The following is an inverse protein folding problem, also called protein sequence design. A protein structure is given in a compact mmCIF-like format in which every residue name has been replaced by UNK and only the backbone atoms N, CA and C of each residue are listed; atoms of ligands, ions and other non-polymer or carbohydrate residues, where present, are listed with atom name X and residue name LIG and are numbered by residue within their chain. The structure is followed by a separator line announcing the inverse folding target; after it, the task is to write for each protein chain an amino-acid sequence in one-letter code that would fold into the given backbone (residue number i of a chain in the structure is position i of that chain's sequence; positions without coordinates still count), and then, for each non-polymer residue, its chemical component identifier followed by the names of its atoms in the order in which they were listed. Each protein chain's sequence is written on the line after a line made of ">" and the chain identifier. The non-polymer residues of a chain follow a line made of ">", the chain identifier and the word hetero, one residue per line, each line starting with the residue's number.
data_IF_674597511515
#
_entry.id   IF_674597511515
#
_cell.length_a   1.000
_cell.length_b   1.000
_cell.length_c   1.000
_cell.angle_alpha   90.00
_cell.angle_beta   90.00
_cell.angle_gamma   90.00
#
_symmetry.space_group_name_H-M   'P 1'
#
loop_
_entity.id
_entity.type
_entity.pdbx_description
1 polymer ?
#
# COMPACT_ATOMS: atom_id res chain seq x y z
N UNK A 1 10.18 -18.35 -24.50
CA UNK A 1 10.75 -19.31 -25.06
C UNK A 1 12.18 -19.26 -24.29
N UNK A 2 12.89 -18.63 -23.98
CA UNK A 2 14.52 -18.48 -23.92
C UNK A 2 14.09 -18.55 -22.03
N UNK A 3 13.05 -18.03 -21.76
CA UNK A 3 12.49 -17.75 -19.84
C UNK A 3 12.47 -19.43 -20.01
N UNK A 4 11.26 -19.94 -20.53
CA UNK A 4 10.78 -21.47 -20.20
C UNK A 4 12.02 -22.73 -19.98
N UNK A 5 12.85 -22.79 -21.33
CA UNK A 5 14.01 -23.47 -20.98
C UNK A 5 15.00 -23.12 -20.38
N UNK A 6 15.31 -21.94 -19.57
CA UNK A 6 16.25 -21.19 -18.41
C UNK A 6 15.53 -22.25 -17.10
N UNK A 7 14.25 -22.46 -16.51
CA UNK A 7 13.49 -22.58 -15.64
C UNK A 7 13.84 -24.22 -15.84
N UNK A 8 13.19 -24.73 -16.86
CA UNK A 8 13.21 -26.56 -16.88
C UNK A 8 14.96 -26.24 -16.96
N UNK A 9 15.82 -26.18 -16.77
CA UNK A 9 16.90 -25.89 -16.18
C UNK A 9 17.96 -25.98 -14.88
N UNK A 10 16.52 -25.69 -14.15
CA UNK A 10 16.94 -24.23 -13.05
C UNK A 10 18.21 -24.03 -12.82
N UNK A 11 18.19 -23.41 -13.79
CA UNK A 11 18.54 -22.46 -13.93
C UNK A 11 18.59 -21.30 -13.66
N UNK A 12 19.59 -20.15 -13.34
CA UNK A 12 19.04 -18.50 -12.78
C UNK A 12 18.53 -18.12 -13.81
N UNK A 13 17.01 -17.04 -13.91
CA UNK A 13 17.00 -16.17 -15.02
C UNK A 13 17.79 -14.52 -14.82
N UNK A 14 18.29 -14.23 -15.44
CA UNK A 14 18.80 -12.67 -15.43
C UNK A 14 17.22 -11.84 -14.93
N UNK A 15 17.29 -11.06 -14.58
CA UNK A 15 16.23 -9.74 -14.20
C UNK A 15 16.28 -9.04 -15.72
N UNK A 16 16.95 -8.96 -16.40
CA UNK A 16 16.82 -7.93 -17.80
C UNK A 16 16.36 -8.82 -18.93
N UNK A 17 16.11 -10.22 -18.49
CA UNK A 17 15.53 -11.36 -19.74
C UNK A 17 13.99 -10.95 -19.45
N UNK A 18 13.16 -10.45 -17.75
CA UNK A 18 12.26 -10.38 -17.79
C UNK A 18 11.91 -8.84 -17.56
N UNK A 19 12.94 -8.24 -17.46
CA UNK A 19 12.27 -6.25 -17.87
C UNK A 19 11.96 -6.42 -19.24
N UNK A 20 13.08 -7.03 -20.57
CA UNK A 20 12.93 -7.24 -21.46
C UNK A 20 11.81 -8.10 -21.63
N UNK A 21 11.08 -8.94 -21.50
CA UNK A 21 9.43 -9.81 -21.14
C UNK A 21 8.13 -8.71 -21.12
N UNK A 22 8.39 -8.62 -19.54
CA UNK A 22 7.24 -7.15 -19.53
C UNK A 22 7.47 -5.81 -20.36
N UNK A 23 8.44 -5.30 -20.99
CA UNK A 23 8.57 -4.16 -21.70
C UNK A 23 7.74 -4.49 -23.17
N UNK A 24 8.16 -6.08 -23.63
CA UNK A 24 7.39 -5.99 -25.12
C UNK A 24 6.21 -6.85 -25.07
N UNK A 25 5.32 -6.94 -23.95
CA UNK A 25 3.87 -7.34 -23.89
C UNK A 25 3.36 -6.65 -24.99
N UNK A 26 2.55 -7.16 -25.59
CA UNK A 26 2.23 -6.73 -27.02
C UNK A 26 0.28 -6.67 -26.89
N UNK A 27 0.31 -7.80 -26.08
CA UNK A 27 -1.40 -8.31 -26.12
C UNK A 27 -2.20 -8.96 -24.73
N UNK A 28 -3.47 -8.47 -23.94
CA UNK A 28 -4.02 -8.80 -22.94
C UNK A 28 -3.31 -10.52 -22.51
N UNK A 29 -3.18 -11.35 -23.21
CA UNK A 29 -3.11 -12.77 -23.37
C UNK A 29 -1.29 -12.95 -22.82
N UNK A 30 -0.40 -12.00 -23.26
CA UNK A 30 0.61 -12.05 -22.77
C UNK A 30 0.71 -11.57 -21.65
N UNK A 31 0.26 -10.63 -20.92
CA UNK A 31 -0.27 -10.00 -19.90
C UNK A 31 -0.46 -11.35 -18.40
N UNK A 32 -1.24 -12.29 -19.08
CA UNK A 32 -1.07 -13.64 -18.18
C UNK A 32 -0.03 -14.12 -17.87
N UNK A 33 0.51 -14.45 -19.23
CA UNK A 33 1.49 -15.58 -19.40
C UNK A 33 2.91 -14.39 -18.64
N UNK A 34 3.17 -12.87 -18.35
CA UNK A 34 3.75 -12.12 -17.72
C UNK A 34 3.63 -12.20 -16.11
N UNK A 35 2.50 -12.91 -15.83
CA UNK A 35 2.14 -12.71 -14.57
C UNK A 35 2.65 -14.01 -14.34
N UNK A 36 2.46 -15.10 -14.28
CA UNK A 36 3.27 -16.13 -14.28
C UNK A 36 4.64 -16.23 -14.13
N UNK A 37 5.02 -15.94 -15.40
CA UNK A 37 7.09 -15.39 -15.35
C UNK A 37 7.25 -14.48 -14.31
N UNK A 38 6.42 -13.78 -13.93
CA UNK A 38 6.62 -13.01 -12.70
C UNK A 38 6.59 -13.60 -11.42
N UNK A 39 5.56 -14.67 -11.11
CA UNK A 39 5.35 -15.31 -10.00
C UNK A 39 6.49 -16.54 -10.22
N UNK A 40 6.79 -17.38 -11.17
CA UNK A 40 7.92 -18.18 -11.02
C UNK A 40 9.49 -17.40 -10.89
N UNK A 41 9.48 -16.53 -10.98
CA UNK A 41 10.71 -15.47 -10.81
C UNK A 41 10.94 -15.67 -9.42
N UNK A 42 10.19 -15.00 -8.82
CA UNK A 42 9.81 -14.54 -7.39
C UNK A 42 10.43 -15.99 -6.67
N UNK A 43 10.13 -17.28 -7.53
CA UNK A 43 10.28 -18.22 -6.85
C UNK A 43 11.63 -19.55 -7.45
N UNK A 44 12.32 -17.81 -7.89
CA UNK A 44 14.13 -18.22 -8.79
C UNK A 44 15.10 -17.80 -7.51
N UNK A 45 16.21 -18.23 -7.18
CA UNK A 45 17.39 -17.57 -6.86
C UNK A 45 17.49 -16.07 -6.57
N UNK A 46 17.16 -15.70 -8.11
CA UNK A 46 17.39 -14.00 -8.44
C UNK A 46 16.28 -13.23 -8.28
N UNK A 47 14.90 -13.74 -7.35
CA UNK A 47 13.99 -12.95 -6.98
C UNK A 47 14.21 -11.95 -6.53
N UNK A 48 15.55 -11.33 -5.67
CA UNK A 48 15.86 -9.96 -5.58
C UNK A 48 16.51 -8.96 -6.14
N UNK A 49 16.68 -9.92 -7.01
CA UNK A 49 17.40 -8.83 -8.60
C UNK A 49 16.21 -8.42 -9.05
N UNK A 50 14.75 -8.03 -9.05
CA UNK A 50 13.49 -7.76 -9.57
C UNK A 50 13.91 -6.00 -9.28
N UNK A 51 13.59 -5.32 -10.71
CA UNK A 51 14.15 -3.87 -10.64
C UNK A 51 12.64 -2.94 -10.76
N UNK A 52 13.04 -1.90 -10.28
CA UNK A 52 12.21 -0.86 -10.12
C UNK A 52 11.34 -0.63 -11.47
N UNK A 53 12.35 -0.36 -12.44
CA UNK A 53 11.51 -0.24 -13.57
C UNK A 53 10.86 -1.46 -14.42
N UNK A 54 11.16 -2.55 -13.73
CA UNK A 54 9.90 -3.28 -14.25
C UNK A 54 8.97 -3.61 -13.57
N UNK A 55 9.09 -3.61 -12.30
CA UNK A 55 7.35 -3.29 -11.85
C UNK A 55 6.69 -2.08 -12.34
N UNK A 56 7.57 -1.18 -12.60
CA UNK A 56 7.03 0.14 -13.01
C UNK A 56 6.60 -0.09 -14.61
N UNK A 57 7.50 -0.85 -15.41
CA UNK A 57 6.70 -1.61 -16.79
C UNK A 57 5.65 -2.34 -17.07
N UNK A 58 5.42 -3.05 -16.08
CA UNK A 58 4.25 -3.93 -15.94
C UNK A 58 3.58 -3.24 -15.13
N UNK A 59 3.39 -2.15 -14.34
CA UNK A 59 1.60 -1.23 -13.96
C UNK A 59 1.24 -0.41 -15.09
N UNK A 60 2.57 0.14 -15.92
CA UNK A 60 2.15 0.90 -17.19
C UNK A 60 1.27 -0.09 -18.24
N UNK A 61 1.95 -1.20 -18.22
CA UNK A 61 2.02 -2.37 -19.63
C UNK A 61 0.24 -2.69 -18.75
N UNK A 62 -0.45 -3.11 -17.41
CA UNK A 62 -1.53 -3.63 -17.48
C UNK A 62 -2.46 -2.35 -17.30
N UNK A 63 -1.95 -0.93 -16.79
CA UNK A 63 -2.83 0.11 -17.40
C UNK A 63 -3.17 0.21 -18.83
N UNK A 64 -2.15 0.02 -20.13
CA UNK A 64 -1.98 0.40 -21.30
C UNK A 64 -3.36 -0.73 -21.89
N UNK A 65 -3.36 -2.25 -21.58
CA UNK A 65 -3.94 -3.25 -22.05
C UNK A 65 -5.51 -3.22 -20.75
N UNK A 66 -5.80 -2.25 -20.42
CA UNK A 66 -7.37 -2.49 -19.43
C UNK A 66 -6.92 -3.45 -18.34
N UNK A 67 -5.82 -4.15 -18.07
CA UNK A 67 -5.97 -5.46 -17.12
C UNK A 67 -5.65 -5.09 -15.46
N UNK A 68 -6.78 -3.82 -15.31
CA UNK A 68 -6.35 -3.38 -14.03
C UNK A 68 -6.52 -4.17 -12.48
N UNK A 69 -7.27 -5.20 -12.55
CA UNK A 69 -7.57 -6.29 -11.89
C UNK A 69 -6.13 -7.23 -12.11
N UNK A 70 -5.71 -7.24 -13.02
CA UNK A 70 -4.57 -8.13 -12.80
C UNK A 70 -3.00 -7.46 -11.79
N UNK A 71 -3.37 -5.97 -12.19
CA UNK A 71 -1.97 -4.99 -11.13
C UNK A 71 -2.90 -5.32 -10.03
N UNK A 72 -3.67 -5.04 -9.69
CA UNK A 72 -4.27 -4.89 -8.23
C UNK A 72 -3.78 -6.44 -7.64
N UNK A 73 -4.49 -7.45 -8.50
CA UNK A 73 -4.13 -8.93 -7.54
C UNK A 73 -2.49 -8.66 -7.34
N UNK A 74 -1.92 -8.70 -8.08
CA UNK A 74 -0.53 -9.10 -8.03
C UNK A 74 -0.15 -8.08 -6.90
N UNK A 75 -0.30 -6.79 -6.72
CA UNK A 75 0.35 -5.93 -5.89
C UNK A 75 -0.57 -6.25 -4.14
N UNK A 76 -1.66 -6.96 -4.15
CA UNK A 76 -2.25 -7.39 -3.15
C UNK A 76 -1.33 -8.85 -2.78
N UNK A 77 -1.01 -9.61 -3.94
CA UNK A 77 -0.06 -10.88 -3.38
C UNK A 77 1.96 -10.60 -3.54
N UNK A 78 2.11 -9.94 -2.96
CA UNK A 78 2.54 -8.78 -2.97
C UNK A 78 4.12 -10.19 -2.54
N UNK A 79 4.07 -11.00 -1.55
CA UNK A 79 4.88 -12.01 -1.30
C UNK A 79 4.80 -13.07 -2.15
N UNK A 80 4.03 -13.39 -3.17
CA UNK A 80 4.24 -14.66 -4.27
C UNK A 80 4.41 -13.88 -5.45
N UNK A 81 4.66 -12.72 -5.61
CA UNK A 81 4.89 -12.04 -6.88
C UNK A 81 6.09 -10.89 -6.68
N UNK A 82 6.24 -10.70 -5.29
CA UNK A 82 7.68 -9.40 -5.33
C UNK A 82 7.47 -8.33 -5.90
N UNK A 83 6.46 -7.76 -6.64
CA UNK A 83 6.23 -6.34 -6.58
C UNK A 83 5.38 -5.56 -5.38
N UNK A 84 6.61 -5.22 -5.29
CA UNK A 84 6.54 -3.50 -4.51
C UNK A 84 6.75 -2.47 -5.13
N UNK A 85 5.98 -2.08 -5.63
CA UNK A 85 5.81 0.13 -6.26
C UNK A 85 5.89 0.77 -5.31
N UNK A 86 6.51 1.96 -6.17
CA UNK A 86 6.91 3.35 -5.83
C UNK A 86 5.88 4.40 -5.85
N UNK A 87 6.17 4.86 -4.95
CA UNK A 87 5.24 5.86 -4.64
C UNK A 87 4.60 6.39 -6.25
N UNK A 88 5.13 7.13 -7.03
CA UNK A 88 4.73 7.79 -7.97
C UNK A 88 3.52 6.61 -9.09
N UNK A 89 4.33 5.59 -9.28
CA UNK A 89 3.53 4.46 -9.34
C UNK A 89 2.31 3.55 -8.85
N UNK A 90 2.42 3.85 -7.81
CA UNK A 90 0.90 3.65 -6.55
C UNK A 90 -0.29 5.03 -7.29
N UNK A 91 0.56 6.02 -7.54
CA UNK A 91 -0.54 7.81 -7.96
C UNK A 91 -1.19 7.06 -9.23
N UNK A 92 -0.06 6.36 -10.44
CA UNK A 92 -0.77 6.07 -11.79
C UNK A 92 -2.01 5.11 -11.65
N UNK A 93 -1.61 4.02 -10.36
CA UNK A 93 -2.76 3.09 -10.40
C UNK A 93 -4.12 3.87 -9.92
N UNK A 94 -3.82 4.62 -8.69
CA UNK A 94 -4.82 5.19 -8.19
C UNK A 94 -5.42 6.38 -8.62
N UNK A 95 -4.85 7.15 -9.70
CA UNK A 95 -5.73 8.40 -10.54
C UNK A 95 -6.56 7.13 -11.28
N UNK A 96 -5.97 6.12 -12.14
CA UNK A 96 -6.70 5.37 -12.89
C UNK A 96 -8.38 4.77 -12.33
N UNK A 97 -8.09 4.65 -11.17
CA UNK A 97 -8.75 3.99 -10.51
C UNK A 97 -10.27 4.99 -10.04
N UNK A 98 -9.59 6.21 -9.66
CA UNK A 98 -10.29 7.67 -9.25
C UNK A 98 -11.47 8.47 -10.42
N UNK A 99 -10.49 7.66 -11.67
CA UNK A 99 -11.48 8.18 -13.00
C UNK A 99 -12.25 7.84 -13.45
N UNK A 100 -12.32 6.08 -13.36
CA UNK A 100 -13.47 5.29 -13.38
C UNK A 100 -14.39 4.76 -12.08
N UNK A 101 -14.42 6.15 -11.23
CA UNK A 101 -14.64 5.87 -9.98
C UNK A 101 -15.12 4.18 -9.48
N UNK A 102 -14.31 3.82 -9.23
CA UNK A 102 -13.80 2.90 -8.48
C UNK A 102 -13.66 2.76 -7.38
N UNK A 103 -14.27 3.25 -6.00
CA UNK A 103 -13.48 3.71 -5.41
C UNK A 103 -12.88 2.42 -4.21
N UNK A 104 -13.93 1.23 -4.42
CA UNK A 104 -13.68 -0.16 -3.64
C UNK A 104 -12.05 -0.94 -4.08
N UNK A 105 -12.04 -0.61 -5.52
CA UNK A 105 -10.54 -1.06 -5.52
C UNK A 105 -9.12 0.06 -5.39
N UNK A 106 -9.46 1.36 -5.16
CA UNK A 106 -9.03 2.15 -5.04
C UNK A 106 -8.72 2.19 -3.61
N UNK A 107 -9.80 1.79 -2.26
CA UNK A 107 -9.11 1.70 -1.33
C UNK A 107 -8.24 0.78 -0.85
N UNK A 108 -8.62 -0.80 -1.39
CA UNK A 108 -7.93 -1.86 -1.44
C UNK A 108 -6.26 -1.39 -1.75
N UNK A 109 -6.08 -0.60 -2.78
CA UNK A 109 -4.65 0.06 -3.21
C UNK A 109 -4.19 0.82 -2.09
N UNK A 110 -4.66 1.65 -1.70
CA UNK A 110 -4.43 2.59 -0.37
C UNK A 110 -4.49 1.88 0.71
N UNK A 111 -4.71 0.59 1.06
CA UNK A 111 -4.59 -0.54 1.97
C UNK A 111 -2.40 -1.02 1.86
N UNK A 112 -3.06 -1.31 0.50
CA UNK A 112 -1.25 -1.90 -0.10
C UNK A 112 -0.04 -0.71 0.23
N UNK A 113 -0.81 0.78 -0.28
CA UNK A 113 0.34 1.83 0.20
C UNK A 113 1.19 2.09 1.84
N UNK A 114 0.11 1.45 2.79
CA UNK A 114 -0.14 2.15 3.97
C UNK A 114 0.82 0.45 4.52
N UNK A 115 0.55 -0.74 3.79
CA UNK A 115 1.24 -1.87 4.40
C UNK A 115 3.00 -1.45 4.22
N UNK A 116 3.30 -0.72 2.79
CA UNK A 116 4.28 -0.76 2.65
C UNK A 116 4.71 0.78 2.96
N UNK A 117 4.09 1.37 4.02
CA UNK A 117 4.75 2.75 4.13
C UNK A 117 4.59 4.03 3.35
N UNK A 118 4.49 3.62 2.19
CA UNK A 118 4.52 4.02 0.94
C UNK A 118 3.95 5.72 0.83
N UNK A 119 4.46 6.63 2.20
CA UNK A 119 3.47 8.20 2.12
C UNK A 119 4.71 9.20 2.14
N UNK A 120 6.48 9.20 0.49
CA UNK A 120 7.08 9.81 1.02
C UNK A 120 6.66 11.04 0.22
N UNK A 121 5.98 11.06 -1.17
CA UNK A 121 5.64 11.68 -1.60
C UNK A 121 4.21 12.83 -1.43
N UNK A 122 4.01 13.80 -1.36
CA UNK A 122 2.83 14.39 -0.90
C UNK A 122 1.49 14.14 -1.93
N UNK A 123 1.99 13.65 -3.09
CA UNK A 123 0.77 13.32 -3.94
C UNK A 123 0.19 12.10 -3.79
N UNK A 124 0.62 10.77 -3.14
CA UNK A 124 0.57 10.34 -2.43
C UNK A 124 -0.98 10.15 -1.61
N UNK A 125 0.09 10.98 -0.37
CA UNK A 125 -1.00 11.43 0.72
C UNK A 125 -2.17 12.30 0.37
N UNK A 126 -1.65 12.91 -0.55
CA UNK A 126 -3.59 13.29 -1.33
C UNK A 126 -4.05 12.46 -2.08
N UNK A 127 -3.75 11.89 -3.08
CA UNK A 127 -4.53 10.96 -3.59
C UNK A 127 -5.39 9.86 -2.76
N UNK A 128 -4.67 9.47 -1.75
CA UNK A 128 -4.65 8.45 -0.79
C UNK A 128 -6.18 9.44 0.03
N UNK A 129 -5.66 10.38 1.19
CA UNK A 129 -7.10 10.96 1.46
C UNK A 129 -8.49 11.07 0.57
N UNK A 130 -8.03 11.75 -0.50
CA UNK A 130 -9.33 11.92 -1.55
C UNK A 130 -9.98 10.27 -1.70
N UNK A 131 -9.16 8.92 -2.24
CA UNK A 131 -10.07 7.95 -2.49
C UNK A 131 -10.87 7.31 -0.91
N UNK A 132 -9.94 7.32 0.14
CA UNK A 132 -10.63 7.11 1.35
C UNK A 132 -11.68 8.27 1.65
N UNK A 133 -11.99 9.14 0.98
CA UNK A 133 -13.24 10.51 1.63
C UNK A 133 -14.12 10.23 0.79
N UNK A 134 -14.04 9.49 -0.33
CA UNK A 134 -14.86 8.87 -1.38
C UNK A 134 -15.80 7.95 -0.82
N UNK A 135 -14.33 6.72 -1.07
CA UNK A 135 -15.22 5.90 -0.37
C UNK A 135 -16.10 5.64 1.29
N UNK A 136 -15.57 6.66 2.26
CA UNK A 136 -16.42 7.05 3.42
C UNK A 136 -17.81 7.84 3.08
N UNK A 137 -17.72 8.35 1.93
CA UNK A 137 -18.90 9.06 1.62
C UNK A 137 -20.12 7.96 0.77
N UNK A 138 -19.62 7.03 0.62
CA UNK A 138 -20.50 5.66 -0.36
C UNK A 138 -20.99 4.96 0.99
N UNK A 139 -20.86 5.33 2.27
CA UNK A 139 -21.13 4.57 3.73
C UNK A 139 -21.70 3.28 3.03
N UNK A 140 -20.71 2.38 2.92
CA UNK A 140 -20.46 0.65 2.90
C UNK A 140 -20.77 0.28 4.17
N UNK A 141 -21.80 -0.77 4.65
CA UNK A 141 -21.74 -1.38 5.72
C UNK A 141 -20.42 -2.51 5.75
N UNK A 142 -19.48 -2.05 6.64
CA UNK A 142 -18.33 -1.93 6.98
C UNK A 142 -18.10 -3.48 7.67
N UNK A 143 -17.46 -4.52 7.55
CA UNK A 143 -17.17 -5.67 8.47
C UNK A 143 -15.89 -4.96 9.09
N UNK A 144 -15.91 -5.36 10.32
CA UNK A 144 -14.18 -5.29 11.33
C UNK A 144 -13.00 -5.68 10.91
N UNK A 145 -12.69 -6.45 9.92
CA UNK A 145 -11.74 -6.21 9.04
C UNK A 145 -11.68 -4.99 8.26
N UNK A 146 -12.95 -4.30 7.27
CA UNK A 146 -12.49 -3.11 6.77
C UNK A 146 -12.36 -1.79 7.29
N UNK A 147 -13.15 -2.08 8.66
CA UNK A 147 -13.53 -0.64 10.00
C UNK A 147 -11.06 -0.96 9.76
N UNK A 148 -10.78 -2.28 10.28
CA UNK A 148 -9.00 -1.98 10.70
C UNK A 148 -8.54 -1.38 9.32
N UNK A 149 -8.10 -1.92 8.22
CA UNK A 149 -7.91 -1.74 7.30
C UNK A 149 -7.97 -0.02 6.86
N UNK A 150 -9.14 0.57 6.98
CA UNK A 150 -9.58 2.17 6.92
C UNK A 150 -8.97 2.68 7.96
N UNK A 151 -9.08 2.28 9.01
CA UNK A 151 -8.45 3.23 10.10
C UNK A 151 -6.99 3.49 10.02
N UNK A 152 -6.47 2.39 9.82
CA UNK A 152 -5.20 2.27 9.96
C UNK A 152 -4.73 3.06 8.82
N UNK A 153 -5.23 3.06 7.43
CA UNK A 153 -4.70 4.10 6.53
C UNK A 153 -5.10 5.08 6.27
N UNK A 154 -5.90 5.78 7.20
CA UNK A 154 -6.63 7.28 7.87
C UNK A 154 -5.63 7.71 8.54
N UNK A 155 -5.42 6.78 9.31
CA UNK A 155 -4.15 7.15 10.40
C UNK A 155 -2.79 7.67 9.70
N UNK A 156 -2.24 6.57 8.90
CA UNK A 156 -1.00 7.07 8.49
C UNK A 156 -0.98 7.78 7.85
N UNK A 157 -1.89 7.96 6.28
CA UNK A 157 -2.10 8.95 5.47
C UNK A 157 -2.02 10.37 6.28
N UNK A 158 -2.72 10.23 7.70
CA UNK A 158 -3.02 11.47 8.68
C UNK A 158 -1.85 11.91 9.14
N UNK A 159 -1.16 11.27 9.57
CA UNK A 159 -0.14 11.68 10.46
C UNK A 159 1.05 12.67 9.29
N UNK A 160 1.27 12.50 8.39
CA UNK A 160 1.71 12.81 6.87
C UNK A 160 1.64 14.23 6.48
N UNK A 161 0.22 14.40 7.05
CA UNK A 161 -0.40 15.72 7.02
C UNK A 161 -0.92 16.78 7.82
N UNK A 162 0.15 17.59 7.95
CA UNK A 162 -0.25 19.01 9.29
C UNK A 162 -1.30 19.44 8.58
N UNK A 163 -2.40 19.54 7.93
CA UNK A 163 -3.92 19.63 7.13
C UNK A 163 -4.76 19.66 8.71
N UNK A 164 -5.49 20.25 8.47
CA UNK A 164 -7.07 20.18 9.36
C UNK A 164 -7.93 18.95 8.80
N UNK A 165 -7.68 18.36 7.45
CA UNK A 165 -7.67 16.66 6.60
C UNK A 165 -6.80 15.86 7.08
N UNK A 166 -5.80 16.18 7.59
CA UNK A 166 -4.72 15.06 8.26
C UNK A 166 -5.15 14.66 9.73
N UNK A 167 -5.50 16.09 10.13
CA UNK A 167 -5.48 15.83 12.01
C UNK A 167 -7.30 14.97 11.72
N UNK A 168 -8.24 15.33 10.81
CA UNK A 168 -9.39 14.74 11.22
C UNK A 168 -9.53 13.67 10.51
N UNK A 169 -8.71 13.05 9.59
CA UNK A 169 -8.34 11.62 8.96
C UNK A 169 -7.50 11.10 10.66
N UNK A 170 -6.71 11.79 11.27
CA UNK A 170 -6.23 10.91 12.28
C UNK A 170 -7.36 10.68 13.26
N UNK A 171 -8.22 11.66 13.56
CA UNK A 171 -9.04 11.37 14.76
C UNK A 171 -10.10 10.45 14.42
N UNK A 172 -10.55 10.31 12.84
CA UNK A 172 -11.20 9.10 12.48
C UNK A 172 -10.48 7.48 12.34
N UNK A 173 -9.53 7.66 11.67
CA UNK A 173 -8.85 6.58 11.95
C UNK A 173 -8.14 6.27 13.53
N UNK A 174 -8.46 7.11 14.20
CA UNK A 174 -8.00 6.37 15.91
C UNK A 174 -9.73 5.90 16.66
N UNK A 175 -10.48 6.75 15.97
CA UNK A 175 -11.82 6.01 16.26
C UNK A 175 -12.32 4.48 16.03
N UNK A 176 -12.05 4.43 14.32
CA UNK A 176 -12.06 3.02 14.01
C UNK A 176 -11.53 2.19 14.61
N UNK A 177 -9.88 2.58 15.11
CA UNK A 177 -9.05 1.45 15.89
C UNK A 177 -9.29 1.53 17.15
N UNK A 178 -10.11 2.27 17.51
CA UNK A 178 -10.34 2.24 18.84
C UNK A 178 -11.75 0.74 19.37
N UNK A 179 -12.91 1.03 18.10
CA UNK A 179 -13.76 0.22 17.68
C UNK A 179 -13.31 -1.26 17.75
N UNK A 180 -12.36 -1.62 16.72
CA UNK A 180 -11.56 -2.67 16.89
C UNK A 180 -11.13 -3.18 18.09
N UNK A 181 -10.19 -2.08 18.75
CA UNK A 181 -9.62 -3.12 19.90
C UNK A 181 -10.61 -3.11 21.09
N UNK A 182 -12.04 -2.29 20.96
CA UNK A 182 -13.14 -2.89 21.72
C UNK A 182 -13.49 -4.00 21.38
N UNK A 183 -14.03 -4.22 20.20
CA UNK A 183 -14.87 -5.51 19.94
C UNK A 183 -13.92 -7.04 19.54
N UNK A 184 -12.86 -6.94 19.42
CA UNK A 184 -12.02 -8.11 19.07
C UNK A 184 -10.14 -8.08 20.14
N UNK A 185 -9.98 -6.94 20.77
CA UNK A 185 -8.84 -6.90 21.76
C UNK A 185 -7.95 -6.14 20.63
N UNK A 186 -6.49 -5.62 21.54
CA UNK A 186 -5.83 -5.12 20.98
C UNK A 186 -4.78 -5.88 19.98
N UNK A 187 -4.62 -7.26 19.97
CA UNK A 187 -3.71 -7.79 18.98
C UNK A 187 -4.61 -8.17 17.90
N UNK A 188 -5.72 -7.98 17.78
CA UNK A 188 -6.30 -8.15 16.12
C UNK A 188 -5.65 -6.43 15.27
N UNK A 189 -5.59 -5.38 15.99
CA UNK A 189 -5.22 -4.04 15.62
C UNK A 189 -4.17 -4.26 14.76
N UNK A 190 -2.84 -4.34 15.41
CA UNK A 190 -1.20 -4.60 14.51
C UNK A 190 -0.90 -5.93 13.84
N UNK A 191 -2.18 -6.76 14.29
CA UNK A 191 -1.03 -8.24 13.41
C UNK A 191 -1.90 -7.97 12.05
N UNK A 192 -0.42 -7.90 11.32
CA UNK A 192 -0.06 -7.49 10.10
C UNK A 192 -0.50 -5.97 9.65
N UNK A 193 -0.19 -5.21 10.37
CA UNK A 193 -0.56 -4.02 9.72
C UNK A 193 0.68 -2.81 10.80
N UNK A 194 1.23 -1.94 10.03
CA UNK A 194 2.40 -1.11 10.85
C UNK A 194 1.40 -0.16 11.88
N UNK A 195 1.31 -0.90 12.76
CA UNK A 195 0.92 0.08 13.65
C UNK A 195 1.50 -0.43 15.04
N UNK A 196 1.09 0.62 16.12
CA UNK A 196 1.87 0.47 17.71
C UNK A 196 1.17 -1.09 18.08
N UNK A 197 1.66 -1.30 19.29
CA UNK A 197 1.31 -2.71 20.38
C UNK A 197 0.60 -1.80 21.37
N UNK A 198 0.64 -0.66 21.28
CA UNK A 198 0.13 0.23 22.65
C UNK A 198 -1.07 0.93 22.78
N UNK A 199 -1.47 0.75 24.20
CA UNK A 199 -2.91 0.46 23.97
C UNK A 199 -3.63 2.49 23.88
N UNK A 200 -5.05 2.12 23.87
CA UNK A 200 -5.40 3.38 24.08
C UNK A 200 -5.47 4.49 22.79
N UNK A 201 -5.93 3.73 21.59
CA UNK A 201 -6.46 4.63 20.23
C UNK A 201 -7.72 5.65 20.47
N UNK A 202 -8.61 5.03 21.58
CA UNK A 202 -9.25 6.36 21.73
C UNK A 202 -8.67 7.77 22.73
N UNK A 203 -7.85 7.54 23.66
CA UNK A 203 -6.88 7.58 24.19
C UNK A 203 -6.00 9.06 23.16
N UNK A 204 -5.51 8.66 22.20
CA UNK A 204 -4.63 9.27 21.51
C UNK A 204 -5.72 9.94 20.18
N UNK A 205 -7.08 9.35 20.20
CA UNK A 205 -7.88 10.15 19.43
C UNK A 205 -8.41 11.87 20.43
N UNK A 206 -8.72 11.41 21.59
CA UNK A 206 -8.64 12.55 22.57
C UNK A 206 -7.57 13.67 22.43
N UNK A 207 -6.79 13.27 22.56
CA UNK A 207 -4.94 13.97 22.38
C UNK A 207 -5.11 14.59 21.03
N UNK A 208 -5.35 14.40 20.39
CA UNK A 208 -6.35 15.24 18.76
C UNK A 208 -6.78 16.00 18.94
N UNK A 209 -8.11 15.35 19.54
CA UNK A 209 -8.93 16.95 20.06
C UNK A 209 -8.09 17.88 21.07
N UNK A 210 -7.42 17.42 21.90
CA UNK A 210 -7.21 18.34 22.92
C UNK A 210 -5.88 19.33 21.99
N UNK A 211 -4.87 18.46 20.92
CA UNK A 211 -4.45 19.47 20.33
C UNK A 211 -4.56 20.63 19.59
N UNK A 212 -6.36 20.10 18.44
CA UNK A 212 -7.12 21.01 17.78
C UNK A 212 -7.62 21.81 19.02
N UNK A 213 -8.11 22.29 20.28
CA UNK A 213 -8.45 22.76 20.94
C UNK A 213 -7.35 23.80 21.85
N UNK A 214 -6.30 23.23 21.92
CA UNK A 214 -5.23 24.43 22.22
C UNK A 214 -4.42 25.02 20.69
N UNK A 215 -4.17 24.37 19.91
CA UNK A 215 -3.91 25.07 18.48
C UNK A 215 -4.43 26.48 18.26
N UNK A 216 -4.03 27.34 18.04
CA UNK A 216 -4.39 28.94 17.91
C UNK A 216 -4.48 29.04 16.04
N UNK A 217 -4.03 28.11 15.67
CA UNK A 217 -4.27 27.88 14.10
C UNK A 217 -6.00 27.89 13.38
N UNK A 218 -5.66 27.91 11.40
CA UNK A 218 -7.05 27.18 11.04
C UNK A 218 -7.00 25.88 10.95
N UNK A 219 -6.86 25.08 12.06
CA UNK A 219 -7.09 23.82 12.11
C UNK A 219 -8.16 23.40 12.86
N UNK A 220 -9.34 22.66 11.86
CA UNK A 220 -10.56 22.54 12.26
C UNK A 220 -10.90 21.54 11.94
N UNK A 221 -11.71 20.83 12.60
CA UNK A 221 -12.27 19.55 12.28
C UNK A 221 -13.46 18.76 11.67
N UNK A 222 -13.59 18.12 10.55
CA UNK A 222 -14.59 18.13 9.70
C UNK A 222 -15.91 17.44 10.29
N UNK A 223 -17.59 17.69 10.57
CA UNK A 223 -17.98 17.76 10.95
C UNK A 223 -18.50 15.47 11.03
N UNK A 224 -18.17 15.10 9.99
CA UNK A 224 -17.91 13.72 9.51
C UNK A 224 -17.18 12.96 10.69
N UNK A 225 -16.23 13.86 11.03
CA UNK A 225 -15.25 13.00 12.09
C UNK A 225 -15.69 13.12 13.23
N UNK A 226 -16.90 13.49 13.71
CA UNK A 226 -17.09 13.41 14.89
C UNK A 226 -18.77 12.68 14.97
N UNK A 227 -19.04 12.23 13.97
CA UNK A 227 -19.94 11.13 14.05
C UNK A 227 -20.50 10.11 15.47
N UNK A 228 -21.16 10.02 15.90
CA UNK A 228 -21.64 9.16 17.29
C UNK A 228 -21.00 7.52 17.01
N UNK A 229 -19.70 7.61 17.01
CA UNK A 229 -19.13 6.13 16.27
C UNK A 229 -18.72 5.45 17.94
N UNK A 230 -18.75 6.08 18.93
CA UNK A 230 -18.02 5.84 20.29
C UNK A 230 -20.07 5.42 20.69
N UNK A 231 -20.93 5.92 21.20
CA UNK A 231 -22.13 5.34 21.27
C UNK A 231 -22.62 4.18 20.41
N UNK A 232 -22.34 3.66 19.31
CA UNK A 232 -22.42 2.30 18.64
C UNK A 232 -21.63 1.54 19.50
N UNK A 233 -20.68 1.75 19.84
CA UNK A 233 -19.76 0.56 20.29
C UNK A 233 -20.40 0.01 21.96
N UNK A 234 -21.28 0.43 22.31
CA UNK A 234 -21.84 -0.02 23.30
C UNK A 234 -22.83 -0.86 23.14
N UNK A 235 -23.31 -0.95 21.86
CA UNK A 235 -24.54 -1.83 20.90
C UNK A 235 -24.22 -3.21 20.55
N UNK A 236 -22.99 -3.16 20.54
CA UNK A 236 -21.66 -4.46 19.41
C UNK A 236 -22.03 -5.36 20.80
N UNK A 237 -22.76 -5.66 21.53
CA UNK A 237 -22.67 -7.25 22.04
C UNK A 237 -24.05 -7.96 22.21
N UNK A 238 -23.84 -8.20 20.94
CA UNK A 238 -25.29 -9.50 20.16
C UNK A 238 -25.18 -9.27 18.76
N UNK A 239 -24.16 -10.09 18.15
CA UNK A 239 -24.69 -10.65 16.77
C UNK A 239 -23.33 -11.89 16.44
N UNK A 240 -23.97 -12.90 16.04
CA UNK A 240 -22.86 -13.47 15.16
C UNK A 240 -21.74 -14.57 15.51
N UNK A 241 -22.08 -15.60 15.94
CA UNK A 241 -21.16 -17.08 15.70
C UNK A 241 -20.25 -17.60 14.71
N UNK A 242 -19.18 -17.11 14.51
CA UNK A 242 -18.28 -17.75 13.71
C UNK A 242 -17.90 -18.90 13.92
N UNK A 243 -18.09 -19.79 13.58
CA UNK A 243 -17.47 -21.19 13.96
C UNK A 243 -15.99 -21.71 13.34
N UNK A 244 -15.23 -20.93 14.54
CA UNK A 244 -13.82 -21.25 14.12
C UNK A 244 -12.86 -22.60 15.19
N UNK A 245 -12.30 -23.28 14.67
CA UNK A 245 -11.89 -24.04 15.67
C UNK A 245 -10.97 -24.26 16.84
N UNK A 246 -11.43 -25.46 17.28
CA UNK A 246 -10.77 -25.37 19.12
C UNK A 246 -9.36 -24.63 19.48
N UNK A 247 -8.69 -24.39 17.95
CA UNK A 247 -6.93 -23.57 18.32
C UNK A 247 -7.34 -22.16 18.46
N UNK A 248 -8.67 -21.67 17.94
CA UNK A 248 -8.13 -19.76 17.82
C UNK A 248 -8.87 -20.15 19.50
N UNK A 249 -9.73 -20.52 20.07
CA UNK A 249 -10.29 -20.44 21.36
C UNK A 249 -9.26 -19.90 21.89
N UNK A 250 -7.88 -20.27 22.31
CA UNK A 250 -7.13 -20.39 23.34
C UNK A 250 -6.48 -18.93 22.73
N UNK A 251 -5.94 -18.20 22.06
CA UNK A 251 -5.87 -16.75 21.59
C UNK A 251 -6.87 -16.22 21.46
N UNK A 252 -8.07 -16.14 21.91
CA UNK A 252 -8.93 -14.83 22.11
C UNK A 252 -9.33 -14.64 23.83
N UNK A 253 -8.35 -15.18 24.46
CA UNK A 253 -8.55 -14.40 25.72
C UNK A 253 -8.29 -13.53 25.46
N UNK A 254 -9.34 -12.32 25.97
CA UNK A 254 -9.35 -10.82 25.98
C UNK A 254 -8.45 -10.55 27.32
N UNK A 255 -7.62 -9.68 27.43
CA UNK A 255 -6.35 -9.58 28.11
C UNK A 255 -6.74 -9.33 29.75
N UNK A 256 -6.63 -9.12 30.79
CA UNK A 256 -7.09 -8.45 31.74
C UNK A 256 -6.96 -6.66 31.36
N UNK A 257 -5.59 -6.64 30.52
CA UNK A 257 -5.60 -4.93 30.47
C UNK A 257 -6.78 -4.79 28.78
N UNK A 258 -7.38 -5.44 28.48
CA UNK A 258 -8.13 -4.81 27.20
C UNK A 258 -9.62 -4.34 28.01
N UNK A 259 -10.00 -5.58 29.10
CA UNK A 259 -11.10 -5.47 30.48
C UNK A 259 -10.99 -3.90 30.93
N UNK A 260 -9.25 -4.02 31.05
CA UNK A 260 -9.56 -2.28 32.07
C UNK A 260 -9.76 -1.08 31.31
N UNK A 261 -9.19 -0.87 29.59
CA UNK A 261 -9.68 -0.23 28.92
C UNK A 261 -11.18 0.05 28.89
N UNK A 262 -11.75 -0.90 28.79
CA UNK A 262 -12.96 -1.27 28.33
C UNK A 262 -13.76 -0.37 29.92
N UNK A 263 -13.72 -0.48 30.92
CA UNK A 263 -13.47 0.41 32.18
C UNK A 263 -13.85 1.96 32.05
N UNK A 264 -12.73 2.31 31.63
CA UNK A 264 -12.55 3.66 30.89
C UNK A 264 -13.45 3.93 29.63
N UNK A 265 -14.12 3.69 29.40
CA UNK A 265 -15.16 3.90 27.89
C UNK A 265 -16.14 5.20 28.46
N UNK A 266 -17.01 5.15 30.01
CA UNK A 266 -17.65 5.91 30.26
C UNK A 266 -16.54 7.42 30.27
N UNK A 267 -15.59 7.11 30.94
CA UNK A 267 -14.75 8.83 30.88
C UNK A 267 -14.34 8.97 29.83
N UNK A 268 -14.20 8.19 28.80
CA UNK A 268 -13.97 8.61 26.98
C UNK A 268 -15.05 9.50 26.59
N UNK A 269 -16.33 9.03 26.65
CA UNK A 269 -17.48 9.69 26.35
C UNK A 269 -17.77 10.80 26.72
N UNK A 270 -17.58 11.05 28.26
CA UNK A 270 -17.35 12.40 29.33
C UNK A 270 -16.86 13.36 28.59
N UNK A 271 -15.24 13.26 28.54
CA UNK A 271 -14.11 13.79 27.95
C UNK A 271 -14.14 13.94 26.28
N UNK A 272 -14.52 13.43 25.67
CA UNK A 272 -15.24 13.50 23.96
C UNK A 272 -16.73 14.70 24.13
N UNK A 273 -17.54 14.76 25.15
CA UNK A 273 -18.93 15.43 25.05
C UNK A 273 -18.44 17.15 25.36
N UNK A 274 -17.20 17.06 26.71
CA UNK A 274 -16.44 17.83 26.70
C UNK A 274 -16.12 19.20 25.86
N UNK A 275 -14.87 18.04 25.27
CA UNK A 275 -13.84 18.65 23.88
C UNK A 275 -15.01 18.96 22.87
N UNK A 276 -15.90 17.86 22.32
CA UNK A 276 -16.32 18.51 21.34
C UNK A 276 -17.42 19.64 21.51
N UNK A 277 -17.54 20.13 22.88
CA UNK A 277 -18.67 21.79 23.38
C UNK A 277 -17.77 22.78 23.32
N UNK A 278 -16.07 22.52 23.73
CA UNK A 278 -15.28 23.50 23.53
C UNK A 278 -14.69 23.71 21.72
N UNK A 279 -14.86 22.74 21.29
CA UNK A 279 -14.62 23.12 19.56
C UNK A 279 -15.51 23.42 19.19
N UNK A 280 -17.11 23.47 19.39
CA UNK A 280 -18.47 24.29 18.68
C UNK A 280 -18.48 25.32 19.33
N UNK A 281 -18.00 25.69 20.83
CA UNK A 281 -17.45 26.80 21.30
C UNK A 281 -16.23 27.99 20.58
N UNK A 282 -15.58 27.33 20.17
CA UNK A 282 -14.17 27.95 19.43
C UNK A 282 -14.73 27.92 18.01
N UNK A 283 -15.37 27.80 17.37
CA UNK A 283 -15.76 27.74 16.09
C UNK A 283 -14.69 26.77 15.22
N UNK A 284 -14.06 25.66 15.98
CA UNK A 284 -13.18 25.00 15.11
C UNK A 284 -13.74 23.90 14.37
N UNK A 285 -15.20 23.97 14.07
CA UNK A 285 -15.55 22.60 13.08
C UNK A 285 -16.55 23.21 11.78
N UNK A 286 -15.63 22.64 10.76
CA UNK A 286 -15.70 22.57 9.63
C UNK A 286 -17.22 22.18 9.09
N UNK A 287 -18.38 22.80 8.48
CA UNK A 287 -19.39 22.25 8.34
C UNK A 287 -19.31 21.23 6.73
N UNK A 288 -17.95 21.20 6.02
CA UNK A 288 -17.68 20.63 5.01
C UNK A 288 -17.67 19.15 5.58
N UNK A 289 -17.86 18.17 4.17
CA UNK A 289 -17.87 16.99 4.72
C UNK A 289 -15.84 16.44 4.55
N UNK A 290 -15.52 15.32 5.30
CA UNK A 290 -14.02 15.25 4.94
C UNK A 290 -14.10 14.72 3.58
N UNK A 291 -14.64 14.24 2.28
CA UNK A 291 -14.46 14.67 1.05
C UNK A 291 -14.33 15.69 0.35
N UNK A 292 -15.63 16.68 0.47
CA UNK A 292 -15.79 17.96 -0.09
C UNK A 292 -14.37 18.80 0.45
N UNK A 293 -13.31 18.85 1.60
CA UNK A 293 -12.31 19.01 1.95
C UNK A 293 -10.72 18.19 1.35
N UNK A 294 -11.60 17.20 1.25
CA UNK A 294 -10.18 16.25 0.59
C UNK A 294 -9.93 16.95 -1.05
N UNK A 295 -11.53 17.29 -1.66
CA UNK A 295 -11.60 17.58 -3.17
C UNK A 295 -11.03 18.92 -3.00
N UNK A 296 -11.33 19.28 -2.41
CA UNK A 296 -10.65 21.29 -2.30
C UNK A 296 -9.34 21.43 -2.74
N UNK A 297 -8.60 20.42 -1.17
CA UNK A 297 -6.81 20.42 -1.22
C UNK A 297 -6.60 19.58 -2.00
N UNK A 298 -7.09 18.70 -2.85
CA UNK A 298 -6.44 18.20 -3.99
C UNK A 298 -6.78 19.11 -5.61
N UNK A 299 -7.89 19.96 -5.43
CA UNK A 299 -7.74 20.93 -6.65
C UNK A 299 -6.67 22.09 -6.61
N UNK A 300 -6.18 22.36 -5.11
CA UNK A 300 -5.31 23.49 -5.00
C UNK A 300 -3.51 22.96 -4.40
N UNK A 301 -3.30 21.96 -3.70
CA UNK A 301 -2.36 21.09 -3.77
C UNK A 301 -1.41 20.52 -4.82
N UNK A 302 -2.42 19.67 -5.54
CA UNK A 302 -2.30 18.57 -6.03
C UNK A 302 -1.04 18.78 -7.52
N UNK A 303 -1.69 20.04 -8.25
CA UNK A 303 -1.06 20.42 -9.40
C UNK A 303 0.79 21.20 -8.85
N UNK A 304 0.60 21.57 -8.16
CA UNK A 304 2.31 22.11 -7.28
C UNK A 304 2.82 20.99 -6.90
N UNK A 305 2.53 19.47 -6.58
CA UNK A 305 2.88 18.67 -5.88
C UNK A 305 3.21 17.69 -7.40
N UNK A 306 2.43 17.47 -8.50
CA UNK A 306 2.43 16.89 -9.52
C UNK A 306 4.42 17.44 -10.57
N UNK A 307 4.10 18.47 -10.07
CA UNK A 307 5.23 19.21 -11.08
C UNK A 307 6.73 18.54 -10.17
N UNK A 308 6.89 19.00 -9.10
CA UNK A 308 8.02 18.27 -8.28
C UNK A 308 8.14 17.00 -8.33
N UNK A 309 7.29 15.90 -8.75
CA UNK A 309 6.72 14.14 -8.55
C UNK A 309 7.29 14.17 -9.95
N UNK A 310 7.27 14.62 -10.82
CA UNK A 310 7.42 14.90 -12.47
C UNK A 310 9.23 14.83 -12.82
N UNK A 311 9.82 16.15 -12.33
CA UNK A 311 11.43 16.48 -12.17
C UNK A 311 11.54 15.05 -11.22
N UNK A 312 11.69 14.34 -10.24
CA UNK A 312 12.29 13.50 -9.93
C UNK A 312 11.63 12.45 -10.43
N UNK A 313 10.64 11.57 -11.04
CA UNK A 313 10.79 10.91 -12.01
C UNK A 313 10.92 10.81 -13.19
N UNK A 314 12.03 12.36 -13.84
CA UNK A 314 12.57 12.10 -15.01
C UNK A 314 14.02 11.42 -14.71
N UNK A 315 14.60 12.09 -13.52
CA UNK A 315 15.47 11.97 -12.84
C UNK A 315 16.15 10.23 -12.71
N UNK A 316 15.11 9.65 -11.97
CA UNK A 316 14.44 8.11 -12.16
C UNK A 316 14.59 7.58 -12.93
N UNK A 317 13.63 7.74 -14.51
CA UNK A 317 13.67 7.49 -15.87
C UNK A 317 15.10 7.46 -16.52
N UNK A 318 15.80 8.66 -16.36
CA UNK A 318 17.24 8.44 -16.71
C UNK A 318 18.04 7.76 -16.52
N UNK A 319 17.87 7.31 -15.19
CA UNK A 319 19.27 6.58 -13.95
C UNK A 319 19.02 5.39 -14.37
N UNK A 320 17.27 4.69 -14.64
CA UNK A 320 17.16 3.03 -14.77
C UNK A 320 17.48 2.96 -16.22
N UNK A 321 17.49 3.85 -17.20
CA UNK A 321 18.20 3.67 -18.48
C UNK A 321 19.65 2.84 -18.61
N UNK A 322 20.51 4.19 -17.74
CA UNK A 322 21.43 4.24 -17.55
C UNK A 322 21.97 2.84 -17.12
N UNK A 323 21.48 2.27 -15.80
CA UNK A 323 21.56 1.07 -15.48
C UNK A 323 21.55 -0.22 -16.45
N UNK A 324 19.93 0.14 -17.29
CA UNK A 324 19.47 -1.38 -18.24
C UNK A 324 20.18 -1.30 -19.38
N UNK A 325 21.48 0.00 -19.70
CA UNK A 325 22.40 0.10 -20.37
C UNK A 325 23.52 -0.68 -20.22
N UNK A 326 24.02 -0.25 -18.82
CA UNK A 326 25.26 -1.08 -18.10
C UNK A 326 25.30 -2.37 -18.26
N UNK A 327 24.01 -3.23 -17.48
CA UNK A 327 23.82 -4.30 -17.82
C UNK A 327 23.52 -4.94 -18.91
N UNK A 328 23.19 -4.26 -19.97
CA UNK A 328 23.41 -4.74 -21.41
C UNK A 328 24.42 -5.27 -22.14
N UNK A 329 25.73 -4.24 -21.51
CA UNK A 329 26.59 -4.20 -21.75
C UNK A 329 27.58 -4.90 -21.29
N UNK A 330 27.43 -5.64 -20.02
CA UNK A 330 27.79 -6.39 -19.21
C UNK A 330 27.11 -7.97 -19.96
N UNK A 331 25.82 -7.97 -20.14
CA UNK A 331 25.80 -8.99 -20.94
C UNK A 331 26.11 -9.90 -22.32
N UNK A 332 26.60 -8.73 -22.69
CA UNK A 332 27.22 -8.69 -24.00
C UNK A 332 29.09 -9.30 -24.09
N UNK A 333 29.24 -8.60 -23.33
CA UNK A 333 30.72 -9.43 -22.78
C UNK A 333 30.86 -10.73 -22.19
N UNK A 334 30.09 -10.43 -20.99
CA UNK A 334 29.43 -11.91 -20.27
C UNK A 334 29.62 -13.22 -21.37
N UNK A 335 28.76 -12.30 -22.78
CA UNK A 335 28.42 -13.56 -24.31
C UNK A 335 29.80 -13.77 -24.94
N UNK A 336 30.72 -12.84 -24.97
CA UNK A 336 31.49 -13.25 -25.84
C UNK A 336 32.85 -13.89 -25.47
N UNK A 337 33.14 -13.20 -24.21
CA UNK A 337 33.70 -14.22 -23.20
C UNK A 337 33.40 -15.71 -23.15
N UNK A 338 32.01 -15.83 -23.25
CA UNK A 338 31.91 -17.56 -22.92
C UNK A 338 31.78 -18.20 -24.80
N UNK A 339 31.70 -17.23 -25.77
CA UNK A 339 31.94 -17.95 -27.18
C UNK A 339 33.60 -18.34 -27.23
N UNK A 340 34.62 -17.05 -27.06
CA UNK A 340 36.01 -17.35 -26.55
C UNK A 340 36.17 -18.52 -26.24
N UNK A 341 35.96 -18.38 -24.96
CA UNK A 341 36.14 -19.77 -24.28
C UNK A 341 35.84 -20.91 -24.82
N UNK A 342 34.62 -21.32 -25.58
CA UNK A 342 34.30 -22.14 -25.92
C UNK A 342 34.57 -22.61 -27.29
N UNK A 343 35.33 -21.42 -28.14
CA UNK A 343 36.48 -21.92 -29.25
C UNK A 343 37.56 -22.51 -28.64
N UNK A 344 37.80 -21.39 -27.51
CA UNK A 344 39.37 -22.37 -27.14
C UNK A 344 39.08 -23.55 -26.36
N UNK A 345 38.29 -24.21 -25.62
CA UNK A 345 38.01 -25.61 -25.39
C UNK A 345 38.09 -26.58 -26.96
N UNK A 346 36.92 -25.96 -27.65
CA UNK A 346 36.64 -26.88 -29.28
C UNK A 346 38.07 -27.36 -29.85
N UNK A 347 39.07 -25.88 -29.32
CA UNK A 347 40.80 -26.06 -30.57
C UNK A 347 41.59 -27.39 -29.58
N UNK A 348 41.25 -26.95 -28.07
CA UNK A 348 42.38 -27.60 -27.29
C UNK A 348 41.62 -29.14 -27.39
N UNK A 349 40.84 -29.73 -27.52
CA UNK A 349 39.79 -30.94 -27.94
C UNK A 349 40.41 -31.53 -29.29
N UNK A 350 40.10 -30.87 -29.96
CA UNK A 350 41.03 -30.81 -31.48
C UNK A 350 42.27 -31.60 -31.34
N UNK A 351 42.81 -30.99 -30.85
CA UNK A 351 44.86 -30.61 -30.86
C UNK A 351 44.76 -31.90 -30.09
N UNK A 352 44.08 -31.66 -28.65
CA UNK A 352 44.51 -33.34 -28.46
C UNK A 352 43.86 -34.79 -28.83
N UNK A 353 42.97 -34.51 -29.68
CA UNK A 353 42.30 -35.34 -31.17
C UNK A 353 43.64 -35.86 -31.91
N UNK A 354 43.48 -34.91 -32.30
CA UNK A 354 44.92 -34.96 -33.20
C UNK A 354 46.37 -35.63 -33.11
N UNK A 355 46.62 -35.00 -31.44
CA UNK A 355 47.77 -35.75 -31.17
C UNK A 355 47.44 -36.80 -30.48
N UNK A 356 46.52 -37.46 -30.27
CA UNK A 356 46.27 -38.89 -30.16
C UNK A 356 46.06 -39.82 -30.97
N UNK A 357 45.77 -39.34 -32.07
CA UNK A 357 45.68 -40.13 -33.49
C UNK A 357 46.99 -39.88 -34.29
N UNK A 358 48.18 -39.41 -34.02
CA UNK A 358 49.64 -39.55 -34.14
C UNK A 358 49.85 -40.57 -33.25
#
# INVERSE_FOLDING_TARGET
>A
FVVWMTYDRNLPVSSLTISRFVDNISSREEVDQAEYYLYKFRHSPNCWYLRDWTVHGWIRQCLKYGARDKALHTVKNKVQYGIYPDDFTFNLLLDSYIKDEDFKSACSLVEEVMLQEAFDLPSTQILSLYALGCYLATRPQLTLSEERSLGASLLISGISQGTTIGVSAQLLGNALLGKVEFAKGIHVVFKGMPLSWEQGYLERALAVMERVAAASGDVKLSKDSLLEELSSASDTESSGEESGGEEEKKNQAVDEHDQAERAKLPHYVSRFKELRSQLEDQNKVEPASLQALATALAQQSLAAAEKSDLEQYEVRVQAWEAEKKMLAQREKEMKVKAEQEKQERQAQLAAQAAAAAQ
#
